data_IF_444900196426
#
_entry.id   IF_444900196426
#
_cell.length_a   1.000
_cell.length_b   1.000
_cell.length_c   1.000
_cell.angle_alpha   90.00
_cell.angle_beta   90.00
_cell.angle_gamma   90.00
#
_symmetry.space_group_name_H-M   'P 1'
#
loop_
_entity.id
_entity.type
_entity.pdbx_description
1 polymer ?
#
# COMPACT_ATOMS: atom_id res chain seq x y z
N UNK A 1 -11.37 -1.56 28.20
CA UNK A 1 -10.50 -1.05 27.33
C UNK A 1 -10.28 -0.72 25.52
N UNK A 2 -10.42 -0.22 24.22
CA UNK A 2 -10.71 -0.42 23.80
C UNK A 2 -9.25 -0.90 22.75
N UNK A 3 -9.65 -2.08 22.12
CA UNK A 3 -8.77 -2.67 21.56
C UNK A 3 -7.92 -1.59 20.49
N UNK A 4 -6.42 -1.72 21.34
CA UNK A 4 -5.73 -1.04 20.17
C UNK A 4 -5.43 -0.94 18.97
N UNK A 5 -6.46 -0.53 17.63
CA UNK A 5 -5.85 -0.50 16.34
C UNK A 5 -4.34 -0.85 16.09
N UNK A 6 -5.03 -2.49 15.92
CA UNK A 6 -3.91 -3.30 15.06
C UNK A 6 -3.21 -2.29 14.03
N UNK A 7 -3.03 -1.88 13.71
CA UNK A 7 -2.38 -0.86 12.74
C UNK A 7 -1.13 -2.18 12.42
N UNK A 8 -1.58 -2.48 11.32
CA UNK A 8 -0.29 -3.69 10.68
C UNK A 8 0.61 -2.68 10.83
N UNK A 9 2.11 -3.70 10.84
CA UNK A 9 3.19 -2.67 11.35
C UNK A 9 3.26 -2.40 9.86
N UNK A 10 3.54 -0.77 9.50
CA UNK A 10 3.61 -0.25 8.29
C UNK A 10 4.24 -0.75 7.15
N UNK A 11 5.76 -1.53 7.71
CA UNK A 11 6.20 -2.57 6.29
C UNK A 11 5.51 -3.41 5.93
N UNK A 12 4.34 -4.03 6.72
CA UNK A 12 3.57 -4.98 5.63
C UNK A 12 2.12 -4.97 4.78
N UNK A 13 2.21 -3.42 5.19
CA UNK A 13 0.76 -2.26 4.73
C UNK A 13 1.92 -2.24 2.77
N UNK A 14 2.67 -2.09 2.80
CA UNK A 14 3.88 -1.34 1.83
C UNK A 14 3.49 -2.77 1.43
N UNK A 15 4.42 -4.37 1.91
CA UNK A 15 4.81 -5.25 1.15
C UNK A 15 2.92 -6.24 0.35
N UNK A 16 2.25 -5.82 1.55
CA UNK A 16 0.83 -6.14 0.98
C UNK A 16 0.48 -5.40 -0.57
N UNK A 17 0.56 -3.87 -0.66
CA UNK A 17 0.54 -3.31 -1.76
C UNK A 17 1.36 -3.54 -2.98
N UNK A 18 2.48 -3.99 -2.96
CA UNK A 18 3.85 -4.53 -3.45
C UNK A 18 3.53 -5.47 -4.01
N UNK A 19 2.77 -6.69 -3.39
CA UNK A 19 2.40 -7.84 -3.51
C UNK A 19 0.98 -7.86 -4.98
N UNK A 20 0.29 -6.80 -4.02
CA UNK A 20 -1.19 -6.50 -5.07
C UNK A 20 -0.65 -5.82 -6.48
N UNK A 21 0.71 -4.83 -6.61
CA UNK A 21 0.85 -4.74 -7.98
C UNK A 21 1.55 -5.67 -8.68
N UNK A 22 2.69 -6.61 -7.89
CA UNK A 22 2.94 -7.40 -8.53
C UNK A 22 1.89 -8.63 -9.75
N UNK A 23 0.98 -8.60 -8.46
CA UNK A 23 -0.05 -9.59 -9.15
C UNK A 23 -1.05 -9.21 -10.16
N UNK A 24 -0.65 -7.59 -10.39
CA UNK A 24 -0.79 -7.13 -11.93
C UNK A 24 -0.51 -7.37 -12.44
N UNK A 25 0.67 -7.59 -12.88
CA UNK A 25 1.50 -7.97 -13.42
C UNK A 25 2.95 -7.16 -13.72
N UNK A 26 3.21 -5.92 -12.56
CA UNK A 26 4.50 -5.68 -11.98
C UNK A 26 5.24 -6.45 -11.53
N UNK A 27 6.62 -6.14 -12.86
CA UNK A 27 8.09 -6.44 -11.84
C UNK A 27 8.01 -6.21 -10.27
N UNK A 28 8.64 -6.67 -9.67
CA UNK A 28 8.67 -6.22 -7.62
C UNK A 28 9.42 -4.73 -7.67
N UNK A 29 10.37 -4.83 -8.92
CA UNK A 29 11.10 -2.95 -8.42
C UNK A 29 10.29 -2.33 -9.28
N UNK A 30 9.64 -2.57 -10.45
CA UNK A 30 8.75 -1.64 -11.17
C UNK A 30 7.76 -1.31 -10.03
N UNK A 31 7.02 -2.14 -9.17
CA UNK A 31 6.14 -2.21 -8.36
C UNK A 31 6.38 -0.84 -7.40
N UNK A 32 7.58 -0.91 -6.94
CA UNK A 32 8.31 -0.06 -5.41
C UNK A 32 8.26 1.31 -6.78
N UNK A 33 9.13 1.31 -7.67
CA UNK A 33 9.18 2.43 -8.24
C UNK A 33 7.91 3.54 -8.31
N UNK A 34 6.78 2.56 -8.95
CA UNK A 34 5.32 3.34 -9.04
C UNK A 34 4.68 3.70 -7.99
N UNK A 35 4.95 2.97 -6.72
CA UNK A 35 4.71 3.15 -5.56
C UNK A 35 5.28 4.46 -5.00
N UNK A 36 6.30 4.74 -5.14
CA UNK A 36 7.16 6.05 -4.73
C UNK A 36 7.18 7.02 -5.24
N UNK A 37 6.70 6.74 -6.73
CA UNK A 37 6.53 7.89 -7.70
C UNK A 37 5.21 8.67 -7.13
N UNK A 38 3.75 7.85 -7.47
CA UNK A 38 2.76 8.37 -6.40
C UNK A 38 2.68 8.94 -5.44
N UNK A 39 3.77 8.37 -4.12
CA UNK A 39 3.70 8.63 -3.13
C UNK A 39 4.14 10.24 -3.31
N UNK A 40 5.28 10.53 -4.09
CA UNK A 40 6.36 11.80 -4.34
C UNK A 40 4.93 12.69 -4.81
N UNK A 41 4.31 12.63 -6.30
CA UNK A 41 3.22 13.11 -6.62
C UNK A 41 2.32 13.72 -5.43
N UNK A 42 1.57 12.80 -4.74
CA UNK A 42 0.94 12.79 -4.13
C UNK A 42 1.06 14.15 -3.03
N UNK A 43 2.64 14.01 -2.67
CA UNK A 43 3.05 14.83 -1.29
C UNK A 43 3.21 13.79 0.08
N UNK A 44 3.01 12.52 -0.45
CA UNK A 44 2.45 11.31 0.59
C UNK A 44 3.68 10.55 0.71
N UNK A 45 4.15 10.07 2.23
CA UNK A 45 4.58 9.54 2.29
C UNK A 45 4.62 7.50 1.83
N UNK A 46 5.28 7.05 1.36
CA UNK A 46 5.34 5.62 0.64
C UNK A 46 4.18 4.62 1.65
N UNK A 47 4.01 4.92 2.68
CA UNK A 47 3.48 3.47 3.37
C UNK A 47 1.94 4.22 3.89
N UNK A 48 1.20 5.87 3.25
CA UNK A 48 0.21 6.48 3.58
C UNK A 48 -0.24 6.12 2.27
N UNK A 49 0.56 6.32 0.86
CA UNK A 49 0.25 5.49 -0.28
C UNK A 49 -0.19 4.17 -0.43
N UNK A 50 0.69 3.41 0.44
CA UNK A 50 0.20 1.73 0.61
C UNK A 50 -1.15 1.18 0.75
N UNK A 51 -1.08 2.21 2.02
CA UNK A 51 -2.51 1.96 3.14
C UNK A 51 -3.60 2.77 2.06
N UNK A 52 -3.56 3.41 1.57
CA UNK A 52 -4.73 3.90 0.30
C UNK A 52 -4.76 3.00 -0.71
N UNK A 53 -4.14 2.13 -1.41
CA UNK A 53 -4.33 0.98 -2.01
C UNK A 53 -4.91 0.17 -1.74
N UNK A 54 -3.90 0.02 -0.39
CA UNK A 54 -4.82 -1.30 0.00
C UNK A 54 -6.33 -0.53 0.45
N UNK A 55 -6.45 0.05 1.38
CA UNK A 55 -7.52 0.35 1.38
C UNK A 55 -9.21 0.59 0.46
N UNK A 56 -8.79 1.11 -0.64
CA UNK A 56 -9.33 1.22 -1.68
C UNK A 56 -9.44 -0.38 -2.81
N UNK A 57 -8.87 -1.57 -2.23
CA UNK A 57 -9.04 -2.85 -2.73
C UNK A 57 -10.08 -3.17 -1.90
N UNK A 58 -10.07 -3.56 -0.47
CA UNK A 58 -10.82 -3.72 0.30
C UNK A 58 -12.65 -3.02 0.49
N UNK A 59 -12.52 -1.53 0.11
CA UNK A 59 -13.50 -1.19 -0.18
C UNK A 59 -14.41 -1.43 -1.36
N UNK A 60 -13.52 -1.66 -2.40
CA UNK A 60 -13.73 -2.55 -3.88
C UNK A 60 -14.88 -4.06 -3.67
N UNK A 61 -14.26 -4.64 -2.55
CA UNK A 61 -14.53 -6.44 -2.74
C UNK A 61 -15.86 -6.18 -1.63
N UNK A 62 -16.31 -5.18 -1.02
CA UNK A 62 -18.13 -5.24 -0.37
C UNK A 62 -19.30 -4.62 -1.20
#
# INVERSE_FOLDING_TARGET
>A
MPPRSDSPPSSDVVAQALKVLVSQGLAGQAAHATLRTMARERGLSVTCCAALIVSALDGRVN
#
